data_IF_545316454784
#
_entry.id   IF_545316454784
#
_cell.length_a   1.000
_cell.length_b   1.000
_cell.length_c   1.000
_cell.angle_alpha   90.00
_cell.angle_beta   90.00
_cell.angle_gamma   90.00
#
_symmetry.space_group_name_H-M   'P 1'
#
loop_
_entity.id
_entity.type
_entity.pdbx_description
1 polymer ?
#
# COMPACT_ATOMS: atom_id res chain seq x y z
N UNK A 1 51.61 -11.51 31.97
CA UNK A 1 51.70 -12.65 31.09
C UNK A 1 51.69 -12.32 29.46
N UNK A 2 52.30 -12.78 28.65
CA UNK A 2 52.86 -12.53 27.36
C UNK A 2 51.33 -12.21 26.55
N UNK A 3 51.40 -11.35 25.74
CA UNK A 3 50.87 -10.54 24.28
C UNK A 3 51.09 -11.58 23.21
N UNK A 4 51.85 -12.48 23.18
CA UNK A 4 52.37 -13.38 21.93
C UNK A 4 51.33 -14.46 21.50
N UNK A 5 50.54 -14.59 22.08
CA UNK A 5 49.86 -16.22 22.04
C UNK A 5 48.44 -16.23 21.35
N UNK A 6 48.01 -15.08 20.63
CA UNK A 6 46.87 -14.45 19.80
C UNK A 6 47.48 -14.35 17.82
N UNK A 7 48.33 -14.24 17.75
CA UNK A 7 48.78 -14.38 16.03
C UNK A 7 49.07 -15.48 15.36
N UNK A 8 48.84 -16.83 15.43
CA UNK A 8 49.03 -17.87 14.86
C UNK A 8 47.73 -19.10 14.61
N UNK A 9 46.70 -17.97 14.08
CA UNK A 9 45.56 -19.22 14.51
C UNK A 9 44.41 -18.86 13.03
N UNK A 10 45.47 -17.91 11.92
CA UNK A 10 44.87 -16.84 10.67
C UNK A 10 45.54 -17.41 9.50
N UNK A 11 46.33 -18.94 9.13
CA UNK A 11 47.16 -18.87 7.91
C UNK A 11 46.56 -20.85 7.61
N UNK A 12 45.61 -20.95 7.61
CA UNK A 12 45.32 -22.33 6.76
C UNK A 12 43.69 -22.05 6.46
N UNK A 13 43.34 -21.78 5.55
CA UNK A 13 42.52 -22.10 4.91
C UNK A 13 42.09 -20.96 3.50
N UNK A 14 43.27 -21.53 2.56
CA UNK A 14 42.70 -20.91 1.36
C UNK A 14 43.73 -22.08 0.45
N UNK A 15 43.04 -23.41 -0.31
CA UNK A 15 43.56 -24.18 -1.44
C UNK A 15 42.23 -24.70 -1.29
N UNK A 16 41.73 -24.84 -2.88
CA UNK A 16 41.04 -26.13 -3.93
C UNK A 16 39.57 -25.53 -4.02
N UNK A 17 38.76 -24.92 -4.70
CA UNK A 17 37.96 -25.66 -5.59
C UNK A 17 38.17 -24.83 -7.03
N UNK A 18 38.84 -24.48 -7.82
CA UNK A 18 38.59 -24.30 -9.19
C UNK A 18 38.69 -26.03 -10.41
N UNK A 19 36.50 -25.83 -10.47
CA UNK A 19 36.52 -27.06 -10.99
C UNK A 19 35.41 -26.68 -12.38
N UNK A 20 36.50 -25.99 -13.58
CA UNK A 20 35.92 -26.23 -14.82
C UNK A 20 34.31 -26.50 -14.72
N UNK A 21 33.09 -25.91 -15.39
CA UNK A 21 32.14 -26.21 -16.53
C UNK A 21 31.72 -25.63 -17.46
N UNK A 22 32.62 -26.34 -18.50
CA UNK A 22 32.51 -25.68 -19.99
C UNK A 22 31.02 -26.60 -20.66
N UNK A 23 30.82 -25.34 -21.17
CA UNK A 23 29.67 -26.35 -22.38
C UNK A 23 28.43 -26.69 -22.42
N UNK A 24 27.27 -25.84 -22.68
CA UNK A 24 26.42 -26.33 -23.68
C UNK A 24 25.47 -25.16 -24.46
N UNK A 25 26.19 -25.18 -25.42
CA UNK A 25 25.39 -24.23 -26.49
C UNK A 25 24.17 -24.99 -26.97
N UNK A 26 22.79 -24.87 -27.04
CA UNK A 26 21.66 -25.10 -27.30
C UNK A 26 21.02 -23.78 -27.61
N UNK A 27 21.53 -24.64 -29.23
CA UNK A 27 20.54 -24.02 -29.97
C UNK A 27 19.06 -23.38 -29.87
N UNK A 28 18.76 -22.05 -30.46
CA UNK A 28 16.83 -21.98 -30.39
C UNK A 28 16.44 -22.77 -31.65
N UNK A 29 14.97 -23.44 -31.05
CA UNK A 29 14.08 -23.63 -32.00
C UNK A 29 13.81 -23.16 -33.38
N UNK A 30 13.92 -23.24 -34.65
CA UNK A 30 13.65 -22.90 -35.72
C UNK A 30 11.74 -22.61 -35.19
N UNK A 31 11.21 -21.14 -35.92
CA UNK A 31 9.71 -21.12 -36.66
C UNK A 31 9.31 -21.57 -37.14
N UNK A 32 8.24 -22.25 -36.88
CA UNK A 32 7.44 -23.43 -37.36
C UNK A 32 6.39 -22.31 -38.44
N UNK A 33 6.59 -21.81 -39.57
CA UNK A 33 5.48 -20.76 -40.37
C UNK A 33 4.32 -21.73 -39.77
N UNK A 34 2.90 -21.24 -39.44
CA UNK A 34 1.57 -22.04 -39.39
C UNK A 34 1.09 -21.56 -40.67
N UNK A 35 0.45 -22.26 -41.70
CA UNK A 35 -0.42 -22.80 -42.90
C UNK A 35 -1.26 -21.87 -42.75
N UNK A 36 -1.82 -20.93 -43.37
CA UNK A 36 -2.87 -20.23 -43.36
C UNK A 36 -4.11 -20.91 -43.79
N UNK A 37 -4.65 -21.90 -42.86
CA UNK A 37 -6.10 -22.37 -43.78
C UNK A 37 -7.50 -21.57 -44.14
N UNK A 38 -7.09 -21.39 -45.33
CA UNK A 38 -8.85 -20.73 -45.81
C UNK A 38 -10.15 -21.47 -45.23
N UNK A 39 -11.03 -20.62 -44.68
CA UNK A 39 -12.10 -21.02 -44.18
C UNK A 39 -13.25 -20.61 -44.94
N UNK A 40 -14.02 -21.15 -45.90
CA UNK A 40 -15.28 -21.71 -46.68
C UNK A 40 -16.03 -20.25 -46.71
N UNK A 41 -16.17 -18.82 -47.41
CA UNK A 41 -17.43 -18.18 -47.14
C UNK A 41 -18.56 -18.89 -47.28
N UNK A 42 -19.20 -19.29 -46.18
CA UNK A 42 -20.84 -19.21 -46.10
C UNK A 42 -21.91 -18.05 -46.05
N UNK A 43 -22.82 -18.36 -47.06
CA UNK A 43 -23.78 -17.25 -47.51
C UNK A 43 -24.91 -16.95 -46.82
N UNK A 44 -24.66 -15.99 -46.45
CA UNK A 44 -25.93 -15.09 -45.46
C UNK A 44 -26.62 -15.28 -46.29
N UNK A 45 -28.30 -15.66 -45.51
CA UNK A 45 -29.59 -15.46 -45.78
C UNK A 45 -30.32 -14.19 -45.78
N UNK A 46 -30.89 -13.41 -46.69
CA UNK A 46 -31.85 -12.52 -46.84
C UNK A 46 -32.61 -12.18 -45.60
N UNK A 47 -33.08 -11.63 -44.39
CA UNK A 47 -34.13 -11.09 -43.64
C UNK A 47 -34.95 -10.90 -44.56
N UNK A 48 -36.56 -11.64 -44.46
CA UNK A 48 -37.91 -11.83 -45.08
C UNK A 48 -38.39 -10.44 -43.48
N UNK A 49 -38.95 -9.15 -44.41
CA UNK A 49 -39.35 -8.01 -43.22
C UNK A 49 -40.91 -8.62 -42.75
N UNK A 50 -40.93 -8.79 -41.34
CA UNK A 50 -41.62 -8.61 -40.52
C UNK A 50 -42.11 -7.75 -39.27
N UNK A 51 -43.29 -7.03 -39.45
CA UNK A 51 -43.64 -6.05 -38.64
C UNK A 51 -44.04 -5.62 -37.96
N UNK A 52 -43.75 -4.46 -37.40
CA UNK A 52 -43.76 -3.24 -36.51
C UNK A 52 -44.68 -3.87 -35.71
N UNK A 53 -43.96 -4.12 -34.37
CA UNK A 53 -44.71 -4.13 -33.21
C UNK A 53 -43.66 -2.91 -32.48
N UNK A 54 -44.58 -1.64 -31.88
CA UNK A 54 -44.30 -0.29 -30.80
C UNK A 54 -43.76 -1.04 -29.79
N UNK A 55 -42.60 -1.28 -29.31
CA UNK A 55 -42.24 -1.44 -27.82
C UNK A 55 -42.24 -0.02 -27.15
N UNK A 56 -43.37 -0.31 -26.29
CA UNK A 56 -43.03 0.43 -25.54
C UNK A 56 -42.19 0.64 -24.75
N UNK A 57 -41.38 2.31 -24.05
CA UNK A 57 -40.11 2.64 -23.70
C UNK A 57 -40.48 1.69 -22.06
N UNK A 58 -39.83 0.58 -21.92
CA UNK A 58 -40.03 0.29 -20.11
C UNK A 58 -38.79 1.33 -19.16
N UNK A 59 -39.29 1.87 -18.73
CA UNK A 59 -38.73 2.77 -17.75
C UNK A 59 -37.89 1.60 -16.94
N UNK A 60 -36.05 1.72 -17.45
CA UNK A 60 -35.59 1.15 -16.51
C UNK A 60 -35.29 1.65 -15.43
N UNK A 61 -35.83 1.15 -14.34
CA UNK A 61 -35.85 2.25 -13.26
C UNK A 61 -34.36 1.88 -12.89
N UNK A 62 -33.12 3.36 -13.13
CA UNK A 62 -31.76 3.28 -12.96
C UNK A 62 -31.77 2.57 -11.17
N UNK A 63 -31.42 1.59 -10.75
CA UNK A 63 -31.15 1.41 -9.46
C UNK A 63 -30.45 2.66 -8.61
N UNK A 64 -31.57 3.40 -8.05
CA UNK A 64 -30.73 4.47 -6.96
C UNK A 64 -29.47 3.89 -5.74
N UNK A 65 -28.26 3.84 -6.23
CA UNK A 65 -27.06 3.23 -5.56
C UNK A 65 -27.37 3.78 -3.93
N UNK A 66 -27.96 3.11 -3.44
CA UNK A 66 -28.06 3.09 -1.69
C UNK A 66 -26.71 3.57 -1.39
N UNK A 67 -26.60 4.57 -0.77
CA UNK A 67 -25.50 5.26 0.11
C UNK A 67 -25.29 4.30 0.97
N UNK A 68 -24.02 4.10 1.32
CA UNK A 68 -23.49 3.02 2.25
C UNK A 68 -23.57 3.16 3.48
N UNK A 69 -24.08 2.24 4.11
CA UNK A 69 -25.10 2.91 5.63
C UNK A 69 -23.72 2.68 6.42
N UNK A 70 -23.73 3.84 7.19
CA UNK A 70 -22.51 3.98 7.95
C UNK A 70 -22.43 2.92 8.77
N UNK A 71 -20.79 2.38 8.81
CA UNK A 71 -20.44 1.14 9.77
C UNK A 71 -20.58 2.32 10.91
N UNK A 72 -20.83 1.29 12.25
CA UNK A 72 -21.19 1.44 13.74
C UNK A 72 -19.56 2.04 14.11
N UNK A 73 -19.42 2.73 15.20
CA UNK A 73 -18.13 3.38 15.46
C UNK A 73 -16.99 2.22 16.07
N UNK A 74 -15.69 2.53 15.58
CA UNK A 74 -14.61 1.41 15.84
C UNK A 74 -14.82 1.24 17.53
N UNK A 75 -14.37 -0.08 17.94
CA UNK A 75 -14.67 -0.81 19.19
C UNK A 75 -13.20 -1.32 19.23
N UNK A 76 -12.12 -0.67 20.30
CA UNK A 76 -10.87 -1.04 20.53
C UNK A 76 -10.39 -2.34 19.95
N UNK A 77 -11.42 -3.74 20.83
CA UNK A 77 -11.44 -5.24 20.88
C UNK A 77 -11.23 -5.17 18.87
N UNK A 78 -11.89 -4.72 18.06
CA UNK A 78 -12.23 -5.28 16.67
C UNK A 78 -10.99 -4.67 15.72
N UNK A 79 -10.19 -3.00 16.20
CA UNK A 79 -8.78 -2.86 16.03
C UNK A 79 -7.37 -3.59 16.33
N UNK A 80 -7.96 -4.02 17.62
CA UNK A 80 -6.77 -5.05 18.31
C UNK A 80 -6.59 -6.45 17.14
N UNK A 81 -8.16 -6.96 17.12
CA UNK A 81 -8.30 -8.05 16.06
C UNK A 81 -7.85 -7.61 14.82
N UNK A 82 -7.54 -6.24 14.29
CA UNK A 82 -7.38 -6.11 12.05
C UNK A 82 -5.81 -6.41 12.72
N UNK A 83 -5.66 -5.48 13.75
CA UNK A 83 -3.65 -5.15 14.04
C UNK A 83 -3.18 -6.65 13.66
N UNK A 84 -3.84 -7.83 14.89
CA UNK A 84 -3.28 -8.93 14.75
C UNK A 84 -3.79 -9.93 13.16
N UNK A 85 -4.83 -9.85 12.66
CA UNK A 85 -4.89 -10.22 11.70
C UNK A 85 -3.82 -9.56 10.41
N UNK A 86 -3.64 -8.57 10.49
CA UNK A 86 -2.46 -8.19 9.73
C UNK A 86 -1.13 -8.46 9.51
N UNK A 87 -0.39 -8.43 11.10
CA UNK A 87 0.69 -8.54 11.70
C UNK A 87 0.80 -9.18 12.37
N UNK A 88 0.23 -10.45 12.96
CA UNK A 88 0.24 -11.48 14.18
C UNK A 88 1.22 -10.94 14.76
N UNK A 89 2.33 -11.53 15.39
CA UNK A 89 3.20 -11.08 16.49
C UNK A 89 4.26 -9.97 15.84
N UNK A 90 4.28 -9.84 14.08
CA UNK A 90 5.20 -8.86 14.27
C UNK A 90 5.27 -7.45 14.20
N UNK A 91 3.87 -6.87 14.54
CA UNK A 91 3.61 -5.67 15.35
C UNK A 91 2.46 -5.37 16.42
N UNK A 92 2.38 -4.43 17.08
CA UNK A 92 1.55 -4.94 18.19
C UNK A 92 0.83 -3.32 17.74
N UNK A 93 -0.68 -3.11 18.47
CA UNK A 93 -1.44 -2.30 18.64
C UNK A 93 -0.42 -1.25 19.68
N UNK A 94 0.05 0.57 19.59
CA UNK A 94 0.18 0.94 20.22
C UNK A 94 -0.69 1.73 21.57
N UNK A 95 -1.11 1.39 22.31
CA UNK A 95 -2.36 1.69 23.20
C UNK A 95 -1.66 3.11 23.92
N UNK A 96 -0.44 3.36 23.97
CA UNK A 96 0.39 4.70 24.85
C UNK A 96 -0.06 5.47 23.96
N UNK A 97 -0.31 5.99 22.68
CA UNK A 97 -0.34 6.87 21.31
C UNK A 97 -2.01 7.21 21.55
N UNK A 98 -2.16 8.86 21.19
CA UNK A 98 -3.69 9.02 22.06
C UNK A 98 -3.65 10.15 20.79
N UNK A 99 -4.94 9.95 19.39
CA UNK A 99 -5.88 9.11 19.96
C UNK A 99 -4.61 7.20 19.05
N UNK A 100 -4.86 6.41 19.56
CA UNK A 100 -3.93 5.24 18.90
C UNK A 100 -4.76 4.89 17.50
N UNK A 101 -6.04 5.35 16.95
CA UNK A 101 -6.49 4.59 15.68
C UNK A 101 -7.47 5.99 15.48
N UNK A 102 -7.82 6.20 13.95
CA UNK A 102 -8.58 6.56 13.07
C UNK A 102 -9.50 6.12 12.38
N UNK A 103 -10.94 6.38 12.08
CA UNK A 103 -10.85 5.81 10.46
C UNK A 103 -11.31 6.70 9.61
N UNK A 104 -11.82 6.12 8.59
CA UNK A 104 -11.95 6.86 6.90
C UNK A 104 -11.98 6.60 5.34
N UNK A 105 -12.26 6.57 4.39
CA UNK A 105 -11.95 6.53 3.29
C UNK A 105 -10.70 7.04 2.75
N UNK A 106 -9.56 6.80 3.39
CA UNK A 106 -8.07 7.33 3.20
C UNK A 106 -7.84 6.78 1.58
N UNK A 107 -8.22 6.10 0.87
CA UNK A 107 -8.02 5.50 -0.46
C UNK A 107 -8.60 6.36 -1.66
N UNK A 108 -9.60 6.62 -0.91
CA UNK A 108 -10.88 7.22 -1.78
C UNK A 108 -12.03 6.10 -2.56
N UNK A 109 -12.05 4.60 -2.56
CA UNK A 109 -12.46 3.57 -2.96
C UNK A 109 -13.91 3.32 -2.38
N UNK A 110 -14.29 3.94 -1.54
CA UNK A 110 -15.62 3.89 -0.75
C UNK A 110 -15.78 2.79 -0.10
N UNK A 111 -14.63 1.96 0.78
CA UNK A 111 -14.57 1.41 1.88
C UNK A 111 -14.18 2.26 2.99
N UNK A 112 -14.49 1.58 4.36
CA UNK A 112 -13.82 2.24 5.62
C UNK A 112 -12.52 1.95 5.82
N UNK A 113 -11.56 3.04 5.95
CA UNK A 113 -10.08 2.01 6.07
C UNK A 113 -9.88 2.83 7.81
N UNK A 114 -8.99 1.91 8.39
CA UNK A 114 -8.15 1.87 9.38
C UNK A 114 -7.22 2.45 9.57
N UNK A 115 -6.80 3.50 9.81
CA UNK A 115 -5.25 3.91 10.26
C UNK A 115 -5.04 3.65 11.94
N UNK A 116 -3.87 3.06 11.88
CA UNK A 116 -3.43 2.78 13.57
C UNK A 116 -2.13 2.50 13.91
N UNK A 117 -1.92 3.52 15.19
CA UNK A 117 -0.64 3.53 15.38
C UNK A 117 -0.15 1.93 16.19
N UNK A 118 1.02 1.67 15.26
CA UNK A 118 1.58 0.53 15.83
C UNK A 118 2.96 0.20 16.06
N UNK A 119 3.54 -0.49 17.16
CA UNK A 119 4.46 -1.10 17.66
C UNK A 119 5.63 -2.11 17.13
N UNK A 120 6.53 -2.27 16.54
CA UNK A 120 6.74 -2.94 15.84
C UNK A 120 8.12 -4.29 17.71
N UNK A 121 7.41 -5.60 17.16
CA UNK A 121 8.12 -6.46 18.08
C UNK A 121 9.58 -6.53 17.73
N UNK A 122 10.80 -5.72 18.49
CA UNK A 122 11.93 -6.09 18.97
C UNK A 122 12.67 -7.44 18.10
N UNK A 123 11.70 -8.64 18.53
CA UNK A 123 12.53 -9.57 18.25
C UNK A 123 12.05 -10.03 16.89
N UNK A 124 10.89 -9.05 16.48
CA UNK A 124 11.01 -9.53 14.78
C UNK A 124 10.87 -8.38 13.73
N UNK A 125 12.29 -7.48 14.10
CA UNK A 125 12.44 -6.88 13.35
C UNK A 125 12.81 -6.77 11.64
N UNK A 126 12.88 -8.13 11.84
CA UNK A 126 13.34 -8.58 10.26
C UNK A 126 11.96 -8.89 9.41
N UNK A 127 10.90 -9.52 10.03
CA UNK A 127 10.02 -9.83 9.58
C UNK A 127 9.04 -8.64 9.49
N UNK A 128 9.67 -7.42 10.16
CA UNK A 128 8.65 -6.04 9.81
C UNK A 128 9.08 -5.33 8.79
N UNK A 129 10.70 -5.83 8.30
CA UNK A 129 11.07 -5.22 7.45
C UNK A 129 11.35 -5.79 5.85
N UNK A 130 10.93 -6.95 5.96
CA UNK A 130 10.81 -8.05 4.86
C UNK A 130 9.99 -7.69 3.93
N UNK A 131 10.70 -7.45 2.45
CA UNK A 131 10.41 -7.13 1.06
C UNK A 131 8.78 -8.10 0.79
N UNK A 132 9.06 -9.19 0.98
CA UNK A 132 8.30 -9.86 1.30
C UNK A 132 6.78 -10.31 1.93
N UNK A 133 6.42 -9.87 3.07
CA UNK A 133 5.85 -8.96 3.85
C UNK A 133 4.73 -8.86 2.91
N UNK A 134 3.02 -8.85 3.61
CA UNK A 134 1.87 -8.63 2.78
C UNK A 134 1.20 -7.22 3.34
N UNK A 135 2.73 -6.06 3.77
CA UNK A 135 2.50 -4.56 3.94
C UNK A 135 3.53 -4.12 2.71
N UNK A 136 3.34 -2.68 2.55
CA UNK A 136 4.28 -1.83 1.59
C UNK A 136 4.42 -0.96 2.96
N UNK A 137 6.21 -1.05 3.11
CA UNK A 137 6.69 -0.34 4.20
C UNK A 137 7.61 1.08 3.49
N UNK A 138 7.10 2.20 3.90
CA UNK A 138 7.67 3.27 3.81
C UNK A 138 8.13 4.74 4.73
N UNK A 139 8.30 5.84 3.79
CA UNK A 139 8.79 6.85 5.08
C UNK A 139 8.05 7.90 4.05
N UNK A 140 6.71 8.50 4.56
CA UNK A 140 5.68 9.47 4.13
C UNK A 140 6.45 10.38 3.81
N UNK A 141 7.33 11.11 4.16
CA UNK A 141 8.06 12.47 3.97
C UNK A 141 8.84 12.20 3.19
N UNK A 142 9.44 11.37 2.50
CA UNK A 142 9.89 11.00 1.46
C UNK A 142 9.57 10.61 0.11
N UNK A 143 7.71 10.72 -0.18
CA UNK A 143 7.40 10.11 -0.84
C UNK A 143 6.69 11.85 -1.87
N UNK A 144 7.09 11.90 -3.15
CA UNK A 144 6.83 13.08 -3.99
C UNK A 144 5.24 13.21 -3.95
N UNK A 145 4.71 14.34 -3.88
CA UNK A 145 3.36 14.63 -3.71
C UNK A 145 3.28 15.04 -5.69
N UNK A 146 2.60 14.26 -6.54
CA UNK A 146 2.02 15.08 -7.91
C UNK A 146 1.40 16.01 -7.88
N UNK A 147 2.33 16.91 -9.05
CA UNK A 147 2.41 18.31 -8.71
C UNK A 147 2.72 19.54 -8.03
N UNK A 148 3.31 18.78 -6.47
CA UNK A 148 3.73 19.81 -5.57
C UNK A 148 5.46 19.92 -5.67
N UNK A 149 5.76 18.10 -5.74
CA UNK A 149 7.47 18.10 -6.03
C UNK A 149 8.20 18.42 -7.35
N UNK A 150 8.67 19.49 -7.38
CA UNK A 150 9.90 19.12 -8.62
C UNK A 150 10.12 17.75 -9.17
N UNK A 151 9.99 17.71 -10.10
CA UNK A 151 10.61 16.35 -10.74
C UNK A 151 11.45 16.06 -10.29
N UNK A 152 11.79 15.61 -9.10
CA UNK A 152 13.39 15.34 -8.99
C UNK A 152 13.61 14.20 -9.91
N UNK A 153 14.78 14.65 -10.53
CA UNK A 153 15.77 13.48 -10.92
C UNK A 153 15.71 12.19 -10.31
N UNK A 154 15.01 11.22 -11.08
CA UNK A 154 14.92 9.73 -10.53
C UNK A 154 15.22 9.54 -9.22
N UNK A 155 14.66 8.03 -8.93
CA UNK A 155 15.13 7.86 -7.67
C UNK A 155 16.48 7.49 -7.76
N UNK A 156 17.41 8.11 -6.89
CA UNK A 156 18.77 8.24 -6.63
C UNK A 156 18.58 6.63 -5.98
N UNK A 157 19.49 5.49 -7.13
CA UNK A 157 19.80 4.90 -6.25
C UNK A 157 20.15 4.12 -5.59
N UNK A 158 20.47 5.60 -4.30
CA UNK A 158 21.14 5.42 -2.67
C UNK A 158 19.85 6.05 -1.40
N UNK A 159 18.96 6.02 -2.11
CA UNK A 159 17.39 6.47 -1.57
C UNK A 159 17.59 5.02 -0.45
N UNK A 160 17.93 5.10 0.68
CA UNK A 160 17.97 4.26 1.60
C UNK A 160 16.68 3.81 2.19
N UNK A 161 16.03 2.00 1.90
CA UNK A 161 14.61 2.08 1.77
C UNK A 161 13.96 2.56 3.63
N UNK A 162 13.32 2.98 3.99
CA UNK A 162 12.70 3.32 5.09
C UNK A 162 12.57 1.62 6.07
N UNK A 163 13.10 1.58 6.82
CA UNK A 163 13.09 0.32 7.52
C UNK A 163 12.60 0.62 9.27
N UNK A 164 12.08 -0.11 9.82
CA UNK A 164 11.33 -0.31 11.30
C UNK A 164 12.76 -0.67 12.44
N UNK A 165 12.62 0.53 13.03
CA UNK A 165 14.02 0.03 14.29
C UNK A 165 13.53 -0.50 15.77
N UNK A 166 14.92 -0.64 16.36
CA UNK A 166 13.71 -0.82 18.06
C UNK A 166 13.24 0.57 18.38
N UNK A 167 11.91 0.53 19.35
CA UNK A 167 11.62 1.58 19.85
C UNK A 167 11.10 2.51 18.65
N UNK A 168 10.62 2.13 17.73
CA UNK A 168 9.62 3.23 16.93
C UNK A 168 8.69 3.02 16.59
N UNK A 169 7.45 3.84 16.77
CA UNK A 169 6.34 4.13 16.62
C UNK A 169 5.93 4.07 15.03
N UNK A 170 4.98 3.12 14.63
CA UNK A 170 5.02 3.27 13.46
C UNK A 170 3.49 3.59 12.96
N UNK A 171 2.69 4.27 11.96
CA UNK A 171 1.61 4.63 11.50
C UNK A 171 1.01 3.40 10.32
N UNK A 172 0.21 1.96 10.57
CA UNK A 172 -0.21 1.39 9.79
C UNK A 172 -1.67 1.50 8.91
N UNK A 173 -1.79 1.77 8.14
CA UNK A 173 -3.11 2.02 7.58
C UNK A 173 -3.39 1.07 6.72
N UNK A 174 -4.78 0.31 7.26
CA UNK A 174 -4.98 -1.34 5.90
C UNK A 174 -6.42 -0.68 5.76
N UNK A 175 -5.91 -1.08 4.38
CA UNK A 175 -7.19 -0.73 3.40
C UNK A 175 -8.18 -1.31 3.66
N UNK A 176 -9.67 -0.75 3.58
CA UNK A 176 -10.98 -1.58 3.82
C UNK A 176 -11.26 -2.26 2.62
N UNK A 177 -12.02 -3.19 2.19
CA UNK A 177 -12.94 -3.93 1.25
C UNK A 177 -14.25 -4.12 1.69
N UNK A 178 -15.02 -3.66 0.80
CA UNK A 178 -16.29 -3.86 0.38
C UNK A 178 -17.14 -3.10 1.44
N UNK A 179 -18.33 -3.82 1.63
CA UNK A 179 -19.12 -2.83 2.37
C UNK A 179 -19.11 -3.22 4.06
N UNK A 180 -17.92 -3.81 4.33
CA UNK A 180 -17.42 -4.06 5.91
C UNK A 180 -16.25 -3.08 5.94
N UNK A 181 -15.57 -2.71 5.61
CA UNK A 181 -14.55 -1.90 5.33
C UNK A 181 -13.17 -2.83 5.84
N UNK A 182 -12.62 -2.07 6.91
CA UNK A 182 -11.12 -2.83 7.18
C UNK A 182 -11.72 -3.97 8.30
N UNK A 183 -12.51 -4.30 8.79
CA UNK A 183 -13.55 -5.10 9.42
C UNK A 183 -13.40 -6.78 8.42
N UNK A 184 -13.16 -6.47 7.18
CA UNK A 184 -13.63 -7.30 6.40
C UNK A 184 -12.56 -8.27 6.59
N UNK A 185 -12.55 -9.58 6.28
CA UNK A 185 -11.09 -10.76 7.00
C UNK A 185 -10.11 -10.74 5.14
N UNK A 186 -10.62 -9.94 4.27
CA UNK A 186 -10.14 -10.16 3.16
C UNK A 186 -9.13 -8.54 2.80
N UNK A 187 -9.76 -7.30 4.18
CA UNK A 187 -9.26 -5.97 4.16
C UNK A 187 -7.50 -6.54 4.49
N UNK A 188 -6.49 -6.79 3.40
CA UNK A 188 -4.71 -7.13 3.90
C UNK A 188 -4.08 -6.28 3.38
N UNK A 189 -4.34 -4.92 2.19
CA UNK A 189 -3.78 -4.15 1.86
C UNK A 189 -3.30 -3.31 2.91
N UNK A 190 -2.15 -2.82 3.36
CA UNK A 190 -1.60 -2.34 4.20
C UNK A 190 -0.38 -1.86 4.35
N UNK A 191 -0.65 -0.57 4.02
CA UNK A 191 0.97 0.46 4.10
C UNK A 191 1.60 0.46 5.75
N UNK A 192 2.52 0.48 5.91
CA UNK A 192 3.75 0.80 7.24
C UNK A 192 4.24 2.10 6.96
N UNK A 193 3.77 2.69 7.38
CA UNK A 193 4.53 4.29 7.77
C UNK A 193 5.70 4.69 8.91
N UNK A 194 6.77 4.66 8.19
CA UNK A 194 7.60 5.37 9.69
C UNK A 194 7.95 6.20 9.20
N UNK A 195 8.20 7.20 10.42
CA UNK A 195 7.68 8.47 11.16
C UNK A 195 6.44 9.29 10.42
N UNK A 196 5.39 8.29 10.37
CA UNK A 196 3.88 8.81 9.88
C UNK A 196 2.92 8.85 11.07
N UNK A 197 3.39 8.08 12.11
CA UNK A 197 2.49 8.43 13.34
C UNK A 197 3.11 9.81 14.35
N UNK A 198 2.04 10.42 14.16
CA UNK A 198 1.84 11.91 14.97
C UNK A 198 1.02 12.22 16.32
N UNK A 199 1.36 13.32 17.02
CA UNK A 199 0.28 13.61 17.77
C UNK A 199 -1.46 14.00 17.44
N UNK A 200 -2.34 13.66 17.61
CA UNK A 200 -3.57 14.50 17.23
C UNK A 200 -3.78 13.65 16.27
N UNK A 201 -3.99 12.30 16.21
CA UNK A 201 -4.10 12.18 15.10
C UNK A 201 -5.91 12.19 14.80
N UNK A 202 -6.43 12.08 13.67
CA UNK A 202 -7.93 12.68 13.33
C UNK A 202 -8.01 12.36 11.67
N UNK A 203 -8.96 11.60 11.46
CA UNK A 203 -9.42 11.31 10.09
C UNK A 203 -9.89 12.72 9.92
N UNK A 204 -10.48 13.29 8.72
CA UNK A 204 -10.21 14.70 7.73
C UNK A 204 -11.21 14.00 6.90
N UNK A 205 -12.65 14.54 6.32
CA UNK A 205 -12.98 14.62 5.11
C UNK A 205 -12.34 15.26 4.26
N UNK A 206 -12.10 14.95 3.22
CA UNK A 206 -12.11 15.18 1.65
C UNK A 206 -12.69 16.54 1.53
N UNK A 207 -14.03 16.56 1.45
CA UNK A 207 -14.77 17.41 1.30
C UNK A 207 -14.86 18.79 2.60
N UNK A 208 -14.29 18.47 3.67
CA UNK A 208 -13.41 19.62 4.66
C UNK A 208 -12.21 20.35 4.18
N UNK A 209 -11.57 19.72 3.31
CA UNK A 209 -10.32 20.58 3.11
C UNK A 209 -9.96 21.06 1.93
N UNK A 210 -11.39 20.99 0.83
CA UNK A 210 -10.91 21.82 -0.31
C UNK A 210 -10.93 23.26 -0.26
N UNK A 211 -11.05 23.96 0.97
CA UNK A 211 -10.62 25.53 0.64
C UNK A 211 -9.67 25.30 1.32
N UNK A 212 -8.43 24.40 1.73
CA UNK A 212 -7.09 24.75 2.37
C UNK A 212 -6.26 24.94 0.91
N UNK A 213 -5.61 26.01 0.99
CA UNK A 213 -4.69 26.77 -0.28
C UNK A 213 -3.35 25.94 -0.31
N UNK A 214 -3.35 25.46 -1.50
CA UNK A 214 -2.08 24.66 -1.76
C UNK A 214 -2.47 23.28 -1.41
N UNK A 215 -3.34 22.64 -1.00
CA UNK A 215 -3.06 21.41 -0.67
C UNK A 215 -3.60 20.37 -2.49
N UNK A 216 -2.75 19.67 -2.36
CA UNK A 216 -2.73 18.29 -3.40
C UNK A 216 -4.41 18.07 -3.70
N UNK A 217 -4.94 17.55 -4.74
CA UNK A 217 -5.84 17.04 -5.18
C UNK A 217 -5.45 15.46 -4.50
N UNK A 218 -6.62 15.83 -3.20
CA UNK A 218 -7.34 14.40 -2.49
C UNK A 218 -8.16 13.69 -3.61
N UNK A 219 -7.74 12.31 -3.78
CA UNK A 219 -8.40 11.13 -3.50
C UNK A 219 -9.17 10.44 -2.58
N UNK A 220 -8.89 10.67 -1.24
CA UNK A 220 -9.66 10.24 -0.16
C UNK A 220 -9.98 11.27 0.96
N UNK A 221 -10.34 10.55 2.52
CA UNK A 221 -9.97 10.96 3.51
C UNK A 221 -8.05 11.17 3.69
N UNK A 222 -7.93 12.82 5.00
CA UNK A 222 -6.84 12.91 5.00
C UNK A 222 -6.63 12.17 6.48
N UNK A 223 -5.41 11.98 6.34
CA UNK A 223 -5.35 11.80 8.21
C UNK A 223 -4.33 13.11 8.83
N UNK A 224 -5.17 13.99 9.15
CA UNK A 224 -4.50 15.56 9.94
C UNK A 224 -3.50 15.11 11.27
N UNK A 225 -2.31 15.44 11.83
CA UNK A 225 -1.87 15.39 12.78
C UNK A 225 -0.63 16.10 12.91
N UNK A 226 0.00 16.20 13.90
CA UNK A 226 1.53 16.95 14.41
C UNK A 226 2.31 15.66 14.17
N UNK A 227 3.74 15.88 13.48
CA UNK A 227 4.73 15.07 13.18
C UNK A 227 5.85 15.88 13.22
N UNK A 228 6.85 15.88 14.51
CA UNK A 228 8.10 16.48 14.88
C UNK A 228 8.27 17.86 14.91
N UNK A 229 6.67 18.25 15.61
CA UNK A 229 6.25 19.55 15.51
C UNK A 229 5.36 21.00 14.49
N UNK A 230 5.20 19.77 13.54
CA UNK A 230 4.69 20.40 12.08
C UNK A 230 3.66 19.85 12.47
N UNK A 231 2.64 20.85 11.74
CA UNK A 231 1.09 20.02 11.65
C UNK A 231 0.59 19.49 10.14
N UNK A 232 0.24 18.80 9.78
CA UNK A 232 0.13 18.41 8.24
C UNK A 232 -0.93 17.48 8.55
N UNK A 233 -0.48 16.51 7.08
CA UNK A 233 -1.56 15.55 6.71
C UNK A 233 -0.59 14.36 5.83
N UNK A 234 -1.41 13.36 6.25
CA UNK A 234 -0.67 11.96 5.51
C UNK A 234 -1.79 11.82 4.59
N UNK A 235 -1.65 11.53 3.38
CA UNK A 235 -2.70 11.84 2.08
C UNK A 235 -2.42 10.49 0.81
N UNK A 236 -3.22 9.84 0.63
CA UNK A 236 -2.88 9.25 -0.45
C UNK A 236 -2.80 9.78 -1.74
N UNK A 237 -1.68 9.55 -2.77
CA UNK A 237 -1.69 10.08 -3.92
C UNK A 237 -1.95 9.18 -5.16
N UNK A 238 -2.67 8.47 -4.68
CA UNK A 238 -3.13 7.60 -5.97
C UNK A 238 -1.98 5.79 -5.99
N UNK A 239 -1.17 5.97 -4.99
CA UNK A 239 -0.08 4.97 -5.14
C UNK A 239 0.54 4.51 -3.48
N UNK A 240 0.73 5.95 -2.96
CA UNK A 240 1.47 5.47 -1.83
C UNK A 240 0.91 6.55 -1.01
N UNK A 241 1.39 6.57 0.53
CA UNK A 241 1.14 7.60 1.28
C UNK A 241 1.86 9.17 1.49
N UNK A 242 1.61 10.43 1.57
CA UNK A 242 2.72 11.15 1.55
C UNK A 242 2.42 12.08 2.57
N UNK A 243 3.08 12.73 3.53
CA UNK A 243 2.97 13.77 4.29
C UNK A 243 3.33 15.16 3.27
N UNK A 244 2.39 15.73 4.06
CA UNK A 244 2.13 17.06 3.47
C UNK A 244 1.93 17.89 4.60
N UNK A 245 2.28 19.35 4.60
CA UNK A 245 2.61 20.63 5.75
C UNK A 245 2.37 21.47 5.02
N UNK A 246 1.44 22.40 4.93
CA UNK A 246 0.81 24.08 4.66
C UNK A 246 2.40 24.56 4.75
N UNK A 247 2.72 24.69 6.07
CA UNK A 247 3.95 25.55 6.26
C UNK A 247 5.47 25.65 6.33
N UNK A 248 5.48 24.52 5.51
CA UNK A 248 7.00 23.85 5.13
C UNK A 248 7.50 24.34 3.06
N UNK A 249 7.74 25.97 3.25
CA UNK A 249 8.56 25.92 2.00
C UNK A 249 9.76 25.66 1.93
#
# INVERSE_FOLDING_TARGET
>A
MSRDGMRRLLSYILIASIACWLCACAKPPEETKAVRAEQPVESTPTPTAAANQVAQPVETATPVADKPASLPPPKPDEVKKAVTRVFQQVATLDVAHSPSFVVGDFNGDGSEDLAVSVTPNEGMLIEINNELANWIFEDPKKVSIPGKTPAARGPSANQMRARAEKGDTLLAIIHGYGPKGWRNPEARQTYVLKNGAGAGMKAQKVTGLRDIRELPLLRGDAIGQTIGGDSGFIIWTGAKYAWYSPGLK
#
